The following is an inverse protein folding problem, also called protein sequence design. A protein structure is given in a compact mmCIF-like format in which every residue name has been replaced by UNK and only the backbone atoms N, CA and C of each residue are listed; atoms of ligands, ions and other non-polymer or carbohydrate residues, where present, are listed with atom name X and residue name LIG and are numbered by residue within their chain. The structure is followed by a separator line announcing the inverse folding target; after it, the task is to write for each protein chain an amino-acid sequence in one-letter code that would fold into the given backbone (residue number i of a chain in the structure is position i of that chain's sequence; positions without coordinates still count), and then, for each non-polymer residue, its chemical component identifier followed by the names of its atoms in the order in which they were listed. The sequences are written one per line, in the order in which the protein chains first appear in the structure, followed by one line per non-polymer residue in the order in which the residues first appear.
data_IF_940419130653
#
_entry.id   IF_940419130653
#
_cell.length_a   1.000
_cell.length_b   1.000
_cell.length_c   1.000
_cell.angle_alpha   90.00
_cell.angle_beta   90.00
_cell.angle_gamma   90.00
#
_symmetry.space_group_name_H-M   'P 1'
#
loop_
_entity.id
_entity.type
_entity.pdbx_description
1 polymer ?
#
# COMPACT_ATOMS: atom_id res chain seq x y z
N UNK A 1 18.81 -19.56 -30.50
CA UNK A 1 18.95 -19.66 -28.91
C UNK A 1 19.90 -18.57 -29.09
N UNK A 2 19.59 -17.68 -27.46
CA UNK A 2 20.33 -16.82 -26.80
C UNK A 2 21.02 -18.02 -26.51
N UNK A 3 22.49 -17.70 -26.47
CA UNK A 3 23.65 -18.38 -25.92
C UNK A 3 23.93 -18.94 -24.24
N UNK A 4 23.53 -19.81 -24.22
CA UNK A 4 23.46 -20.31 -22.53
C UNK A 4 24.06 -19.67 -22.27
N UNK A 5 24.20 -18.93 -21.28
CA UNK A 5 25.14 -18.23 -20.24
C UNK A 5 26.02 -19.28 -19.29
N UNK A 6 27.19 -19.00 -19.81
CA UNK A 6 28.39 -20.32 -19.49
C UNK A 6 28.60 -20.73 -18.05
N UNK A 7 27.36 -20.12 -17.02
CA UNK A 7 27.69 -20.61 -15.89
C UNK A 7 26.61 -21.79 -15.19
N UNK A 8 26.95 -22.91 -14.85
CA UNK A 8 26.48 -23.77 -13.88
C UNK A 8 25.99 -23.71 -12.86
N UNK A 9 26.69 -22.83 -11.86
CA UNK A 9 26.74 -22.71 -10.18
C UNK A 9 26.49 -20.62 -10.58
N UNK A 10 26.18 -20.52 -8.87
CA UNK A 10 26.08 -18.82 -9.17
C UNK A 10 28.13 -18.35 -8.81
N UNK A 11 28.56 -19.44 -7.73
CA UNK A 11 30.19 -19.40 -7.99
C UNK A 11 31.16 -18.77 -8.82
N UNK A 12 30.51 -19.25 -10.21
CA UNK A 12 30.82 -18.99 -11.65
C UNK A 12 30.60 -17.98 -12.32
N UNK A 13 29.74 -16.91 -11.34
CA UNK A 13 29.41 -16.02 -12.10
C UNK A 13 30.07 -14.89 -12.33
N UNK A 14 30.02 -13.77 -13.32
CA UNK A 14 31.27 -12.99 -13.40
C UNK A 14 30.62 -11.79 -12.45
N UNK A 15 31.59 -10.98 -11.70
CA UNK A 15 31.21 -9.78 -10.97
C UNK A 15 29.39 -9.06 -11.36
N UNK A 16 29.48 -8.77 -12.87
CA UNK A 16 28.97 -8.06 -13.18
C UNK A 16 27.71 -8.90 -13.16
N UNK A 17 27.40 -10.26 -13.03
CA UNK A 17 26.35 -10.83 -13.21
C UNK A 17 25.74 -11.07 -11.53
N UNK A 18 26.65 -11.20 -10.88
CA UNK A 18 26.38 -11.29 -9.42
C UNK A 18 25.87 -9.94 -9.09
N UNK A 19 26.09 -8.99 -9.39
CA UNK A 19 25.76 -7.50 -8.98
C UNK A 19 23.93 -7.62 -9.51
N UNK A 20 23.74 -7.91 -11.20
CA UNK A 20 22.45 -8.43 -11.43
C UNK A 20 21.48 -8.66 -10.33
N UNK A 21 22.52 -10.51 -9.68
CA UNK A 21 21.48 -11.08 -9.26
C UNK A 21 21.18 -10.71 -7.86
N UNK A 22 22.20 -9.97 -7.18
CA UNK A 22 20.99 -9.49 -5.84
C UNK A 22 20.12 -9.02 -5.63
N UNK A 23 19.88 -7.95 -6.75
CA UNK A 23 18.06 -7.04 -6.50
C UNK A 23 17.14 -8.57 -7.22
N UNK A 24 17.61 -9.32 -7.88
CA UNK A 24 16.98 -10.37 -8.35
C UNK A 24 16.20 -11.04 -7.49
N UNK A 25 17.37 -11.90 -6.10
CA UNK A 25 17.28 -12.35 -4.80
C UNK A 25 16.28 -11.36 -3.78
N UNK A 26 16.90 -9.94 -3.47
CA UNK A 26 15.55 -9.09 -2.81
C UNK A 26 14.25 -9.07 -3.68
N UNK A 27 14.02 -9.63 -4.92
CA UNK A 27 12.51 -9.75 -5.68
C UNK A 27 11.94 -11.26 -5.12
N UNK A 28 13.29 -11.77 -5.35
CA UNK A 28 12.32 -13.47 -5.14
C UNK A 28 12.03 -13.40 -3.48
N UNK A 29 12.82 -12.93 -2.30
CA UNK A 29 12.21 -12.77 -1.04
C UNK A 29 11.21 -11.96 -0.63
N UNK A 30 10.80 -10.50 -1.89
CA UNK A 30 9.54 -10.05 -1.70
C UNK A 30 8.38 -10.97 -2.25
N UNK A 31 8.47 -11.59 -3.30
CA UNK A 31 7.35 -12.71 -3.89
C UNK A 31 7.26 -13.73 -2.96
N UNK A 32 8.26 -14.32 -2.54
CA UNK A 32 7.69 -15.45 -2.11
C UNK A 32 7.32 -15.17 -0.22
N UNK A 33 7.34 -13.83 0.10
CA UNK A 33 7.02 -13.33 1.44
C UNK A 33 5.39 -12.84 1.62
N UNK A 34 4.96 -12.64 0.45
CA UNK A 34 4.09 -12.40 -0.37
C UNK A 34 3.01 -13.65 -0.16
N UNK A 35 3.53 -14.61 -1.24
CA UNK A 35 2.91 -15.83 -1.45
C UNK A 35 2.23 -16.24 -0.11
N UNK A 36 3.44 -16.75 0.99
CA UNK A 36 3.27 -16.77 2.37
C UNK A 36 2.69 -16.16 2.83
N UNK A 37 2.32 -15.13 2.82
CA UNK A 37 1.17 -14.18 3.56
C UNK A 37 -0.27 -14.75 2.72
N UNK A 38 -0.35 -14.90 1.54
CA UNK A 38 -1.15 -15.24 0.63
C UNK A 38 -2.07 -16.41 1.09
N UNK A 39 -1.09 -17.36 1.08
CA UNK A 39 -1.11 -18.94 1.20
C UNK A 39 -1.80 -18.87 3.10
N UNK A 40 -1.00 -18.51 3.60
CA UNK A 40 -1.78 -18.27 5.34
C UNK A 40 -3.52 -17.57 5.48
N UNK A 41 -3.35 -16.76 4.67
CA UNK A 41 -4.50 -15.77 5.05
C UNK A 41 -5.88 -16.95 4.02
N UNK A 42 -5.41 -17.80 3.07
CA UNK A 42 -6.17 -18.50 2.08
C UNK A 42 -6.78 -19.62 3.14
N UNK A 43 -5.49 -20.49 3.85
CA UNK A 43 -5.66 -21.52 5.11
C UNK A 43 -6.43 -21.23 6.42
N UNK A 44 -5.64 -20.43 6.50
CA UNK A 44 -6.47 -19.64 8.04
C UNK A 44 -7.16 -18.48 8.03
N UNK A 45 -7.41 -18.09 6.95
CA UNK A 45 -8.37 -16.51 7.69
C UNK A 45 -7.65 -15.15 7.77
N UNK A 46 -8.07 -14.25 7.10
CA UNK A 46 -7.36 -12.76 7.53
C UNK A 46 -7.10 -12.59 9.02
N UNK A 47 -7.71 -13.10 10.14
CA UNK A 47 -7.51 -12.33 11.35
C UNK A 47 -6.25 -12.98 11.78
N UNK A 48 -6.06 -14.24 11.48
CA UNK A 48 -4.99 -15.00 11.35
C UNK A 48 -4.06 -14.92 10.97
N UNK A 49 -4.03 -14.64 9.49
CA UNK A 49 -2.73 -14.39 8.65
C UNK A 49 -1.95 -12.91 9.14
N UNK A 50 -2.84 -11.88 10.01
CA UNK A 50 -2.16 -10.77 10.16
C UNK A 50 -1.47 -10.70 11.38
N UNK A 51 -2.19 -11.58 12.40
CA UNK A 51 -1.14 -11.91 13.77
C UNK A 51 -0.23 -12.21 13.37
N UNK A 52 -0.35 -13.57 12.69
CA UNK A 52 1.10 -14.60 12.34
C UNK A 52 1.95 -13.07 11.39
N UNK A 53 1.28 -12.40 10.34
CA UNK A 53 2.50 -11.48 9.76
C UNK A 53 2.97 -10.33 10.94
N UNK A 54 2.07 -9.90 11.88
CA UNK A 54 3.00 -9.31 12.44
C UNK A 54 4.37 -9.53 13.35
N UNK A 55 4.53 -11.06 13.87
CA UNK A 55 5.57 -11.68 14.23
C UNK A 55 6.70 -11.98 13.37
N UNK A 56 5.82 -12.35 12.15
CA UNK A 56 7.15 -12.73 10.99
C UNK A 56 7.79 -12.01 10.34
N UNK A 57 7.02 -10.50 10.15
CA UNK A 57 7.73 -9.43 9.72
C UNK A 57 8.72 -8.69 10.71
N UNK A 58 8.62 -8.51 11.57
CA UNK A 58 9.55 -8.02 12.73
C UNK A 58 10.96 -9.10 12.95
N UNK A 59 10.24 -10.25 12.98
CA UNK A 59 11.69 -11.55 12.91
C UNK A 59 12.36 -11.50 11.42
N UNK A 60 11.50 -11.35 10.53
CA UNK A 60 12.22 -11.48 9.15
C UNK A 60 13.14 -10.04 9.36
N UNK A 61 12.74 -8.73 9.34
CA UNK A 61 13.26 -7.91 9.06
C UNK A 61 14.39 -7.54 10.13
N UNK A 62 14.68 -7.85 10.91
CA UNK A 62 15.49 -7.77 11.96
C UNK A 62 16.73 -9.27 11.47
N UNK A 63 16.35 -10.19 11.21
CA UNK A 63 17.48 -10.93 10.63
C UNK A 63 18.00 -10.59 9.05
N UNK A 64 16.96 -10.20 8.46
CA UNK A 64 17.47 -9.72 7.26
C UNK A 64 18.72 -8.53 7.12
N UNK A 65 18.38 -7.54 8.05
CA UNK A 65 18.71 -6.25 8.31
C UNK A 65 20.11 -6.69 9.09
N UNK A 66 20.48 -7.92 10.18
CA UNK A 66 21.42 -8.00 10.70
C UNK A 66 22.56 -8.40 9.66
N UNK A 67 22.10 -9.59 8.60
CA UNK A 67 22.95 -10.43 7.55
C UNK A 67 23.46 -9.70 6.85
N UNK A 68 22.98 -8.23 6.46
CA UNK A 68 23.45 -7.28 5.62
C UNK A 68 24.33 -6.08 6.04
N UNK A 69 23.79 -6.16 7.15
CA UNK A 69 24.80 -4.87 8.10
C UNK A 69 26.08 -5.61 8.28
N UNK A 70 26.11 -7.03 8.41
CA UNK A 70 27.78 -7.76 8.61
C UNK A 70 28.24 -7.90 7.46
N UNK A 71 27.28 -8.30 6.30
CA UNK A 71 28.32 -8.86 5.13
C UNK A 71 28.10 -7.46 4.35
N UNK A 72 27.82 -6.26 4.32
CA UNK A 72 28.28 -4.55 3.81
C UNK A 72 28.91 -3.47 4.88
N UNK A 73 28.93 -4.16 6.17
CA UNK A 73 30.08 -3.45 6.48
C UNK A 73 28.96 -2.02 7.25
N UNK A 74 27.88 -2.14 7.63
CA UNK A 74 26.85 -1.11 8.28
C UNK A 74 26.83 -1.74 9.69
N UNK A 75 26.61 -0.74 10.48
CA UNK A 75 25.96 -0.75 12.21
C UNK A 75 24.32 -1.16 11.92
N UNK A 76 23.77 -1.96 12.99
CA UNK A 76 22.41 -2.05 12.96
C UNK A 76 22.36 -1.98 14.27
N UNK A 77 21.33 -1.24 14.49
CA UNK A 77 20.66 -0.51 15.88
C UNK A 77 19.16 -1.01 15.66
N UNK A 78 18.38 -1.83 16.94
CA UNK A 78 16.84 -1.64 16.71
C UNK A 78 15.99 -1.97 15.89
N UNK A 79 17.11 -3.27 14.78
CA UNK A 79 16.68 -4.01 13.69
C UNK A 79 16.81 -2.78 12.19
N UNK A 80 17.51 -1.90 12.57
CA UNK A 80 17.17 -0.91 11.16
C UNK A 80 18.74 -0.51 11.60
N UNK A 81 19.10 0.40 9.88
CA UNK A 81 20.41 0.40 9.77
C UNK A 81 20.59 1.85 10.26
N UNK A 82 21.94 1.84 11.23
CA UNK A 82 22.40 3.13 11.98
C UNK A 82 21.89 4.59 11.78
N UNK A 83 22.21 4.67 10.16
CA UNK A 83 22.16 5.83 9.27
C UNK A 83 20.30 6.09 9.72
N UNK A 84 19.45 5.37 9.28
CA UNK A 84 18.17 5.90 9.63
C UNK A 84 17.74 6.53 11.09
N UNK A 85 18.42 6.17 11.98
CA UNK A 85 18.31 6.41 13.42
C UNK A 85 18.99 7.61 14.00
N UNK A 86 19.90 8.02 12.82
CA UNK A 86 20.63 9.49 12.79
C UNK A 86 20.22 10.65 11.81
N UNK A 87 19.07 10.37 11.05
CA UNK A 87 18.43 10.82 10.21
C UNK A 87 17.18 12.41 11.48
N UNK A 88 17.36 13.21 11.05
CA UNK A 88 16.28 14.25 11.56
C UNK A 88 14.94 13.76 10.97
N UNK A 89 14.35 14.49 11.67
CA UNK A 89 12.59 14.18 11.41
C UNK A 89 12.42 14.78 10.06
N UNK A 90 12.74 16.04 9.43
CA UNK A 90 12.94 16.13 7.92
C UNK A 90 12.89 15.07 7.14
N UNK A 91 13.94 14.41 7.22
CA UNK A 91 14.72 13.71 6.45
C UNK A 91 14.01 12.53 6.50
N UNK A 92 13.99 11.86 7.52
CA UNK A 92 12.68 10.80 7.88
C UNK A 92 11.39 10.98 7.30
N UNK A 93 10.64 11.99 7.12
CA UNK A 93 9.78 12.33 6.11
C UNK A 93 9.69 12.41 5.00
N UNK A 94 10.75 12.84 4.79
CA UNK A 94 11.16 13.03 3.15
C UNK A 94 11.23 11.30 2.14
N UNK A 95 12.28 10.84 3.37
CA UNK A 95 12.15 9.05 2.96
C UNK A 95 11.44 8.48 2.75
N UNK A 96 9.87 8.81 3.76
CA UNK A 96 9.09 7.78 3.94
C UNK A 96 8.46 8.72 2.27
N UNK A 97 8.36 9.78 2.10
CA UNK A 97 7.83 10.37 0.80
C UNK A 97 8.61 9.59 -0.38
N UNK A 98 9.42 9.14 -0.30
CA UNK A 98 10.10 8.83 -1.34
C UNK A 98 9.79 7.34 -1.03
N UNK A 99 9.13 6.64 -0.42
CA UNK A 99 8.94 5.46 -0.17
C UNK A 99 7.34 5.10 -0.75
N UNK A 100 6.47 6.44 -0.10
CA UNK A 100 5.06 6.16 -1.16
C UNK A 100 5.40 6.30 -2.36
N UNK A 101 6.13 7.09 -2.84
CA UNK A 101 6.04 7.43 -4.43
C UNK A 101 6.27 6.20 -5.04
N UNK A 102 7.81 4.99 -4.29
CA UNK A 102 8.01 4.09 -4.89
C UNK A 102 7.16 2.49 -5.33
N UNK A 103 6.04 2.99 -3.67
CA UNK A 103 4.49 2.04 -4.18
C UNK A 103 3.58 2.53 -5.14
N UNK A 104 3.30 3.71 -5.13
CA UNK A 104 2.85 4.33 -6.46
C UNK A 104 3.31 3.66 -7.80
N UNK A 105 4.43 4.04 -7.99
CA UNK A 105 5.09 3.56 -9.08
C UNK A 105 5.16 2.17 -9.71
N UNK A 106 4.92 1.26 -8.32
CA UNK A 106 5.02 -0.19 -8.08
C UNK A 106 3.52 -0.21 -9.06
N UNK A 107 2.48 0.36 -8.16
CA UNK A 107 0.97 0.05 -8.88
C UNK A 107 0.59 0.71 -9.77
N UNK A 108 1.48 1.14 -10.03
CA UNK A 108 0.83 1.82 -11.75
C UNK A 108 1.95 1.03 -13.10
N UNK A 109 3.08 0.33 -12.50
CA UNK A 109 4.27 -0.30 -12.99
C UNK A 109 3.16 -1.95 -13.30
N UNK A 110 2.78 -2.31 -12.43
CA UNK A 110 1.19 -3.84 -12.56
C UNK A 110 0.63 -3.54 -13.38
N UNK A 111 0.06 -2.51 -12.82
CA UNK A 111 -1.36 -2.20 -14.09
C UNK A 111 -0.89 -2.14 -15.47
N UNK A 112 0.26 -1.47 -15.60
CA UNK A 112 0.38 -1.76 -17.18
C UNK A 112 0.93 -2.49 -17.81
N UNK A 113 1.85 -3.88 -17.07
CA UNK A 113 2.15 -4.60 -17.09
C UNK A 113 0.87 -5.73 -17.53
N UNK A 114 -0.15 -5.50 -16.90
CA UNK A 114 -1.35 -6.29 -17.06
C UNK A 114 -1.75 -5.69 -18.38
N UNK A 115 -2.01 -4.24 -18.22
CA UNK A 115 -2.70 -3.93 -19.57
C UNK A 115 -2.15 -3.85 -20.86
N UNK A 116 -1.13 -4.08 -20.66
CA UNK A 116 -0.57 -4.11 -22.09
C UNK A 116 -0.24 -5.59 -22.83
N UNK A 117 -0.28 -6.75 -21.41
CA UNK A 117 -0.42 -7.94 -22.04
C UNK A 117 -1.61 -8.35 -22.05
N UNK A 118 -2.78 -8.00 -21.62
CA UNK A 118 -4.28 -8.48 -21.53
C UNK A 118 -5.42 -7.71 -21.38
N UNK A 119 -5.21 -6.60 -21.83
CA UNK A 119 -6.06 -5.35 -21.51
C UNK A 119 -6.15 -4.68 -20.59
N UNK A 120 -6.97 -3.35 -20.70
CA UNK A 120 -7.70 -2.82 -19.51
C UNK A 120 -8.79 -3.73 -18.89
N UNK A 121 -9.89 -4.18 -19.10
CA UNK A 121 -10.31 -5.04 -18.25
C UNK A 121 -9.69 -5.90 -16.95
N UNK A 122 -8.93 -6.99 -17.67
CA UNK A 122 -8.11 -7.59 -16.75
C UNK A 122 -7.09 -6.66 -15.75
N UNK A 123 -6.83 -5.62 -16.25
CA UNK A 123 -5.89 -4.67 -15.51
C UNK A 123 -6.75 -4.63 -14.24
N UNK A 124 -8.01 -3.81 -14.48
CA UNK A 124 -8.47 -3.01 -13.74
C UNK A 124 -9.10 -3.94 -12.77
N UNK A 125 -9.13 -5.67 -13.08
CA UNK A 125 -10.28 -6.14 -12.15
C UNK A 125 -8.79 -6.86 -11.43
N UNK A 126 -7.81 -7.10 -11.47
CA UNK A 126 -6.40 -7.39 -11.05
C UNK A 126 -6.27 -6.09 -9.61
N UNK A 127 -6.10 -4.86 -10.32
CA UNK A 127 -5.96 -4.19 -9.72
C UNK A 127 -7.15 -3.98 -8.24
N UNK A 128 -8.88 -4.32 -8.60
CA UNK A 128 -9.59 -3.48 -7.57
C UNK A 128 -9.71 -5.26 -6.84
N UNK A 129 -9.09 -6.48 -7.03
CA UNK A 129 -8.73 -7.38 -6.42
C UNK A 129 -7.80 -7.46 -5.40
N UNK A 130 -6.66 -6.61 -6.21
CA UNK A 130 -5.28 -6.57 -4.89
C UNK A 130 -5.66 -5.68 -4.00
N UNK A 131 -6.87 -4.01 -4.57
CA UNK A 131 -7.49 -3.17 -3.09
C UNK A 131 -8.43 -4.12 -2.14
N UNK A 132 -8.63 -4.97 -2.42
CA UNK A 132 -9.61 -5.75 -1.50
C UNK A 132 -9.25 -6.63 -1.04
N UNK A 133 -8.01 -6.88 -1.04
CA UNK A 133 -6.62 -7.48 -0.33
C UNK A 133 -5.59 -6.42 0.32
N UNK A 134 -5.39 -5.22 0.17
CA UNK A 134 -4.44 -4.62 0.68
C UNK A 134 -4.97 -3.56 2.06
N UNK A 135 -6.21 -3.01 1.57
CA UNK A 135 -6.83 -2.00 2.07
C UNK A 135 -7.17 -2.51 3.48
N UNK A 136 -7.60 -3.90 4.17
CA UNK A 136 -7.80 -4.73 5.24
C UNK A 136 -6.27 -4.64 5.83
N UNK A 137 -5.34 -4.98 5.30
CA UNK A 137 -4.15 -5.21 6.09
C UNK A 137 -3.76 -3.64 6.65
N UNK A 138 -3.99 -2.37 5.30
CA UNK A 138 -2.94 -1.08 5.80
C UNK A 138 -4.11 -0.75 6.83
N UNK A 139 -5.34 -1.00 6.68
CA UNK A 139 -6.32 -0.38 8.20
C UNK A 139 -5.85 -1.44 9.53
N UNK A 140 -5.67 -2.86 9.55
CA UNK A 140 -5.11 -3.44 10.66
C UNK A 140 -3.77 -2.90 11.01
N UNK A 141 -2.69 -2.30 10.37
CA UNK A 141 -1.29 -2.03 10.31
C UNK A 141 -1.52 -0.39 11.16
N UNK A 142 -2.44 0.07 10.62
CA UNK A 142 -2.88 1.56 11.19
C UNK A 142 -3.34 1.55 12.42
N UNK A 143 -4.45 0.78 12.43
CA UNK A 143 -4.75 0.80 13.58
C UNK A 143 -3.91 0.54 15.58
N UNK A 144 -3.13 -0.81 14.73
CA UNK A 144 -1.87 -0.82 15.78
C UNK A 144 -0.78 0.43 16.05
N UNK A 145 -0.47 0.81 14.81
CA UNK A 145 0.22 2.29 14.83
C UNK A 145 -0.01 3.52 16.02
N UNK A 146 -1.47 3.29 15.56
CA UNK A 146 -1.99 4.10 16.38
C UNK A 146 -2.72 3.99 18.08
N UNK A 147 -2.74 2.84 18.21
CA UNK A 147 -3.52 2.08 19.01
C UNK A 147 -4.89 2.56 19.47
N UNK A 148 -5.70 2.24 18.34
CA UNK A 148 -6.73 2.27 17.79
C UNK A 148 -7.46 0.83 18.70
N UNK A 149 -8.71 0.87 19.50
CA UNK A 149 -9.00 -0.87 19.72
C UNK A 149 -10.10 -0.97 18.35
N UNK A 150 -10.90 -1.91 18.58
CA UNK A 150 -11.73 -2.95 17.71
C UNK A 150 -12.62 -2.12 17.03
N UNK A 151 -13.53 -1.15 17.62
CA UNK A 151 -14.49 -0.32 17.03
C UNK A 151 -14.28 0.71 17.28
N UNK A 152 -13.09 1.86 16.74
CA UNK A 152 -12.75 3.24 17.32
C UNK A 152 -13.89 4.17 16.69
N UNK A 153 -14.49 3.65 15.58
CA UNK A 153 -15.84 4.84 15.19
C UNK A 153 -15.40 5.71 14.23
N UNK A 154 -16.13 6.41 13.94
CA UNK A 154 -15.66 7.55 12.52
C UNK A 154 -14.68 8.47 13.06
N UNK A 155 -14.62 8.82 14.14
CA UNK A 155 -13.76 9.48 14.80
C UNK A 155 -12.30 8.69 14.42
N UNK A 156 -12.18 7.26 14.49
CA UNK A 156 -11.16 6.54 14.57
C UNK A 156 -10.89 6.24 13.23
N UNK A 157 -11.80 6.29 12.31
CA UNK A 157 -11.85 6.16 10.81
C UNK A 157 -11.01 7.56 10.52
N UNK A 158 -11.71 8.17 10.60
CA UNK A 158 -10.86 10.07 9.93
C UNK A 158 -9.50 10.30 10.40
N UNK A 159 -8.96 9.73 11.56
CA UNK A 159 -7.66 9.45 11.78
C UNK A 159 -6.83 8.50 11.19
N UNK A 160 -7.03 7.91 11.14
CA UNK A 160 -6.99 6.51 10.24
C UNK A 160 -6.18 6.84 8.74
N UNK A 161 -7.19 7.15 8.52
CA UNK A 161 -6.92 7.88 6.86
C UNK A 161 -5.75 8.52 6.87
N UNK A 162 -5.36 9.73 7.52
CA UNK A 162 -4.09 10.25 7.52
C UNK A 162 -3.44 9.62 7.60
N UNK A 163 -3.31 8.53 7.76
CA UNK A 163 -2.03 7.43 7.74
C UNK A 163 -1.85 6.40 7.04
N UNK A 164 -2.51 6.41 5.40
CA UNK A 164 -2.75 5.47 4.73
C UNK A 164 -1.54 5.91 3.81
N UNK A 165 -1.06 5.30 3.22
CA UNK A 165 0.55 5.19 2.20
C UNK A 165 0.59 6.84 1.35
N UNK A 166 -1.02 6.35 0.93
CA UNK A 166 -1.11 7.91 -0.30
C UNK A 166 -1.23 9.08 0.13
N UNK A 167 -1.86 8.96 1.69
CA UNK A 167 -2.12 10.27 2.06
C UNK A 167 -0.52 11.21 2.17
N UNK A 168 0.31 10.23 2.16
CA UNK A 168 1.62 11.02 1.67
C UNK A 168 2.05 12.21 0.44
N UNK A 169 0.96 11.80 -0.68
CA UNK A 169 1.48 11.63 -1.75
C UNK A 169 0.52 13.04 -1.85
N UNK A 170 -0.67 12.84 -1.92
CA UNK A 170 -2.28 13.70 -2.03
C UNK A 170 -2.72 14.70 -1.20
N UNK A 171 -3.42 15.05 -1.33
CA UNK A 171 -4.50 16.39 -0.52
C UNK A 171 -5.41 15.80 -0.24
N UNK A 172 -6.22 15.87 0.91
CA UNK A 172 -7.13 15.39 1.60
C UNK A 172 -8.02 15.83 2.53
N UNK A 173 -9.40 15.82 2.38
CA UNK A 173 -9.95 16.75 3.93
C UNK A 173 -10.90 15.58 4.18
N UNK A 174 -11.09 15.74 5.66
CA UNK A 174 -12.46 15.08 6.07
C UNK A 174 -13.33 15.89 7.22
N UNK A 175 -14.76 15.57 6.98
CA UNK A 175 -15.46 16.75 7.97
C UNK A 175 -16.94 15.55 8.17
N UNK A 176 -17.31 16.25 9.55
CA UNK A 176 -18.43 15.42 9.77
C UNK A 176 -19.81 16.21 9.26
N UNK A 177 -20.57 15.94 8.31
CA UNK A 177 -22.34 15.71 8.13
C UNK A 177 -22.90 16.25 9.59
N UNK A 178 -22.61 15.32 10.14
CA UNK A 178 -23.02 15.12 11.83
C UNK A 178 -22.50 14.13 12.59
N UNK A 179 -22.96 13.60 13.83
CA UNK A 179 -22.43 12.91 14.63
C UNK A 179 -22.30 11.29 14.35
N UNK A 180 -23.25 10.88 13.43
CA UNK A 180 -22.84 9.81 12.39
C UNK A 180 -22.41 9.61 11.02
N UNK A 181 -21.83 10.60 10.37
CA UNK A 181 -21.73 10.74 9.32
C UNK A 181 -20.12 11.61 8.85
N UNK A 182 -19.29 10.79 8.78
CA UNK A 182 -17.96 11.25 7.93
C UNK A 182 -18.16 11.65 6.40
N UNK A 183 -17.47 12.84 5.83
CA UNK A 183 -16.48 12.73 4.88
C UNK A 183 -15.40 12.66 4.49
N UNK A 184 -15.12 12.20 3.60
CA UNK A 184 -14.01 12.23 3.05
C UNK A 184 -13.81 12.81 1.38
N UNK A 185 -12.89 14.06 1.04
CA UNK A 185 -12.60 14.03 0.14
C UNK A 185 -11.01 14.22 -0.54
N UNK A 186 -10.97 13.47 -1.30
CA UNK A 186 -9.59 13.89 -2.34
C UNK A 186 -9.55 15.08 -3.29
N UNK A 187 -9.10 15.95 -2.72
CA UNK A 187 -8.85 17.42 -2.93
C UNK A 187 -7.68 17.14 -4.34
N UNK A 188 -6.59 16.69 -3.77
CA UNK A 188 -5.54 16.62 -5.08
C UNK A 188 -4.87 14.97 -4.84
N UNK A 189 -5.76 14.28 -5.98
CA UNK A 189 -5.05 13.16 -6.42
C UNK A 189 -3.86 13.16 -7.67
N UNK A 190 -2.46 12.43 -6.61
CA UNK A 190 -1.45 11.94 -7.86
C UNK A 190 -1.75 12.02 -9.03
N UNK A 191 -2.71 10.73 -9.44
CA UNK A 191 -2.89 9.96 -10.39
C UNK A 191 -3.55 10.83 -11.41
N UNK A 192 -4.38 11.98 -10.56
CA UNK A 192 -5.31 12.65 -11.96
C UNK A 192 -4.60 13.87 -12.74
N UNK A 193 -4.05 14.28 -11.57
CA UNK A 193 -3.16 15.30 -11.57
C UNK A 193 -1.91 14.61 -12.86
N UNK A 194 -1.44 14.31 -12.72
CA UNK A 194 -0.32 13.48 -13.79
C UNK A 194 -1.23 13.28 -14.81
N UNK A 195 -2.11 13.00 -15.26
CA UNK A 195 -2.93 12.78 -16.03
C UNK A 195 -3.44 13.57 -16.95
N UNK A 196 -3.90 15.21 -16.16
CA UNK A 196 -4.51 16.00 -16.61
C UNK A 196 -2.84 17.02 -16.91
N UNK A 197 -2.30 16.76 -16.60
CA UNK A 197 -0.72 17.34 -17.20
C UNK A 197 -0.45 16.87 -18.46
N UNK A 198 -0.55 15.40 -18.88
CA UNK A 198 -0.83 15.06 -20.06
C UNK A 198 -1.98 15.46 -21.06
N UNK A 199 -2.99 16.29 -20.81
CA UNK A 199 -3.81 16.42 -21.60
C UNK A 199 -4.67 15.28 -21.36
N UNK A 200 -4.58 14.11 -20.68
CA UNK A 200 -5.54 12.80 -20.39
C UNK A 200 -6.69 13.07 -19.71
N UNK A 201 -7.82 12.54 -20.32
CA UNK A 201 -8.71 12.42 -19.14
C UNK A 201 -8.84 11.36 -18.09
N UNK A 202 -9.53 12.09 -17.14
CA UNK A 202 -9.58 11.46 -15.81
C UNK A 202 -9.33 9.79 -16.10
N UNK A 203 -8.36 9.01 -15.33
CA UNK A 203 -8.56 7.88 -14.64
C UNK A 203 -9.80 7.08 -14.15
N UNK A 204 -10.93 6.32 -14.81
CA UNK A 204 -11.82 6.13 -14.23
C UNK A 204 -11.76 5.07 -13.11
N UNK A 205 -11.44 5.55 -11.88
CA UNK A 205 -10.91 4.60 -10.75
C UNK A 205 -12.26 4.38 -9.65
N UNK A 206 -13.36 4.46 -10.26
CA UNK A 206 -14.83 4.16 -9.24
C UNK A 206 -14.91 3.11 -8.67
N UNK A 207 -14.39 2.14 -9.70
CA UNK A 207 -14.51 0.42 -9.19
C UNK A 207 -13.67 0.34 -8.27
N UNK A 208 -12.04 0.79 -8.30
CA UNK A 208 -10.95 0.36 -7.19
C UNK A 208 -11.73 0.94 -6.23
N UNK A 209 -12.05 2.97 -6.13
CA UNK A 209 -12.11 3.21 -4.85
C UNK A 209 -13.48 2.65 -3.90
N UNK A 210 -14.75 1.82 -4.87
CA UNK A 210 -15.41 1.78 -4.35
C UNK A 210 -15.19 0.29 -3.12
N UNK A 211 -14.33 -0.47 -3.90
CA UNK A 211 -13.66 -1.41 -3.02
C UNK A 211 -12.53 -1.33 -1.66
N UNK A 212 -11.52 -0.51 -2.45
CA UNK A 212 -10.73 0.12 -1.61
C UNK A 212 -11.23 0.74 -0.12
N UNK A 213 -11.89 1.93 -0.59
CA UNK A 213 -12.43 2.99 0.74
C UNK A 213 -13.43 1.93 1.86
N UNK A 214 -14.51 0.93 1.35
CA UNK A 214 -15.36 0.40 1.61
C UNK A 214 -14.61 -0.79 2.70
N UNK A 215 -13.69 -1.48 2.44
CA UNK A 215 -12.95 -2.45 2.31
C UNK A 215 -11.73 -2.13 3.63
N UNK A 216 -11.29 -0.59 3.70
CA UNK A 216 -10.35 0.00 4.55
C UNK A 216 -11.35 0.61 5.93
N UNK A 217 -12.57 1.01 5.60
CA UNK A 217 -13.27 1.54 6.40
C UNK A 217 -13.82 0.42 7.11
N UNK A 218 -14.22 -0.53 6.84
CA UNK A 218 -14.81 -1.81 7.74
C UNK A 218 -13.85 -2.84 8.50
N UNK A 219 -12.28 -2.46 7.89
CA UNK A 219 -11.40 -3.17 8.51
C UNK A 219 -10.66 -1.95 9.84
N UNK A 220 -11.25 -1.11 9.58
CA UNK A 220 -10.78 0.42 10.65
C UNK A 220 -11.83 -0.04 11.87
N UNK A 221 -13.70 0.27 11.23
CA UNK A 221 -14.62 -0.77 12.22
C UNK A 221 -15.68 -1.49 11.18
N UNK A 222 -15.87 -2.30 11.43
CA UNK A 222 -16.54 -3.11 11.17
C UNK A 222 -18.45 -2.91 11.02
N UNK A 223 -18.66 -1.85 11.63
CA UNK A 223 -19.64 -1.13 11.34
C UNK A 223 -19.75 -0.44 10.08
N UNK A 224 -19.38 0.69 9.79
CA UNK A 224 -18.95 1.45 8.86
C UNK A 224 -19.54 1.35 7.69
N UNK A 225 -20.65 1.22 7.32
CA UNK A 225 -20.72 1.70 5.71
C UNK A 225 -20.11 2.85 4.85
N UNK A 226 -19.88 2.51 3.61
CA UNK A 226 -19.53 3.46 2.78
C UNK A 226 -20.50 3.37 1.73
N UNK A 227 -20.31 4.78 1.21
CA UNK A 227 -21.28 5.51 -0.05
C UNK A 227 -20.22 6.45 -0.87
N UNK A 228 -20.27 5.93 -2.24
CA UNK A 228 -19.77 6.94 -2.99
C UNK A 228 -20.28 8.17 -3.47
N UNK A 229 -19.72 9.14 -2.85
CA UNK A 229 -20.84 10.44 -3.34
C UNK A 229 -20.09 11.28 -4.77
N UNK A 230 -18.86 10.54 -5.35
CA UNK A 230 -18.48 10.79 -6.86
C UNK A 230 -17.02 10.57 -7.04
N UNK A 231 -16.55 9.68 -8.09
CA UNK A 231 -15.78 9.32 -8.20
C UNK A 231 -15.54 9.35 -9.96
N UNK A 232 -14.16 9.51 -10.33
CA UNK A 232 -14.16 9.13 -12.09
C UNK A 232 -14.65 7.81 -12.23
N UNK A 233 -15.62 7.60 -13.20
CA UNK A 233 -15.66 8.38 -14.24
C UNK A 233 -16.91 9.88 -14.21
N UNK A 234 -17.36 9.46 -12.56
CA UNK A 234 -18.46 10.13 -12.47
C UNK A 234 -18.15 12.06 -12.57
N UNK A 235 -18.87 12.61 -13.04
CA UNK A 235 -19.03 14.05 -12.83
C UNK A 235 -18.10 14.49 -11.20
N UNK A 236 -17.35 15.26 -11.12
CA UNK A 236 -17.29 15.99 -10.08
C UNK A 236 -16.73 17.58 -10.28
N UNK A 237 -17.13 18.12 -8.59
CA UNK A 237 -16.49 19.63 -8.62
C UNK A 237 -14.90 20.09 -9.28
N UNK A 238 -14.48 21.05 -8.90
CA UNK A 238 -12.98 21.02 -9.01
C UNK A 238 -12.22 21.17 -7.74
N UNK A 239 -12.58 21.76 -6.43
CA UNK A 239 -12.32 21.15 -5.76
C UNK A 239 -12.44 19.73 -5.00
N UNK A 240 -12.47 18.97 -5.83
CA UNK A 240 -12.28 17.12 -5.71
C UNK A 240 -12.24 16.18 -6.15
N UNK A 241 -11.34 15.43 -6.67
CA UNK A 241 -11.71 14.12 -7.54
C UNK A 241 -12.66 13.21 -7.26
N UNK A 242 -12.35 12.29 -5.63
CA UNK A 242 -13.07 12.01 -5.17
C UNK A 242 -13.77 12.02 -3.86
N UNK A 243 -15.19 11.59 -3.39
CA UNK A 243 -15.45 12.35 -2.05
C UNK A 243 -16.15 11.41 -1.99
N UNK A 244 -16.40 10.52 -1.05
CA UNK A 244 -16.56 9.39 -0.03
C UNK A 244 -17.33 9.42 1.32
N UNK A 245 -18.47 8.80 1.39
CA UNK A 245 -19.14 9.20 2.90
C UNK A 245 -19.11 7.88 3.80
N UNK A 246 -19.33 7.77 5.19
CA UNK A 246 -18.96 6.89 5.51
C UNK A 246 -20.17 6.70 6.88
N UNK A 247 -20.59 6.07 7.34
CA UNK A 247 -21.98 6.17 8.16
C UNK A 247 -21.96 4.69 9.14
N UNK A 248 -22.39 5.35 10.83
CA UNK A 248 -23.23 4.01 11.27
C UNK A 248 -23.99 4.81 11.95
N UNK A 249 -24.81 3.39 11.23
CA UNK A 249 -26.18 2.98 11.28
C UNK A 249 -27.23 2.78 12.79
N UNK A 250 -26.05 1.79 13.30
CA UNK A 250 -26.30 1.23 14.55
C UNK A 250 -25.29 1.06 15.44
N UNK A 251 -25.32 2.30 16.26
CA UNK A 251 -24.59 2.58 17.70
C UNK A 251 -24.44 1.39 18.35
N UNK A 252 -24.08 0.49 18.94
CA UNK A 252 -24.38 -0.06 20.26
C UNK A 252 -23.93 0.68 21.18
#
# INVERSE_FOLDING_TARGET
MPDAHPADRIDDLSKEDLLKLIPDFMHRILVHYALWFTEVRHQMGMPQALAMLDSAFKKSLAIQMKRLGETLGFKVVDGLPAVLAGLDKTALLDLIDAMAKNWLANDGIWFQAVEFSRGMNDAKRCNDSCWAHFSPFEAWNIKRLLGLGEMPGLTGLARALNFRVYARLNTQSTFFEDDHTLVFRMNVCRVQAARASKGLADYPCKSAGLVEYAYFARGIDSRIATECIGCPPDAHPADWFCAWRFKITNPA
#
